data_IF_344966649746
#
_entry.id   IF_344966649746
#
_cell.length_a   1.000
_cell.length_b   1.000
_cell.length_c   1.000
_cell.angle_alpha   90.00
_cell.angle_beta   90.00
_cell.angle_gamma   90.00
#
_symmetry.space_group_name_H-M   'P 1'
#
loop_
_entity.id
_entity.type
_entity.pdbx_description
1 polymer ?
#
# COMPACT_ATOMS: atom_id res chain seq x y z
N UNK A 1 -8.72 12.54 -0.57
CA UNK A 1 -7.22 12.71 -0.55
C UNK A 1 -6.24 11.71 -1.36
N UNK A 2 -6.47 10.92 -1.86
CA UNK A 2 -5.55 10.05 -2.83
C UNK A 2 -5.78 10.08 -4.11
N UNK A 3 -6.74 10.69 -4.54
CA UNK A 3 -6.35 11.20 -6.33
C UNK A 3 -5.54 12.93 -6.00
N UNK A 4 -5.88 13.53 -4.94
CA UNK A 4 -5.44 14.97 -4.92
C UNK A 4 -3.78 15.01 -4.19
N UNK A 5 -3.31 13.83 -3.53
CA UNK A 5 -1.98 13.93 -3.51
C UNK A 5 -1.48 13.20 -4.83
N UNK A 6 -1.79 12.26 -5.37
CA UNK A 6 -1.32 11.99 -6.62
C UNK A 6 -1.36 12.85 -7.54
N UNK A 7 -2.23 13.75 -8.12
CA UNK A 7 -2.05 14.76 -8.73
C UNK A 7 -1.34 15.87 -8.28
N UNK A 8 -0.97 16.21 -7.00
CA UNK A 8 -0.17 17.00 -6.54
C UNK A 8 1.06 16.45 -6.95
N UNK A 9 1.52 14.95 -6.63
CA UNK A 9 3.39 14.10 -6.95
C UNK A 9 3.29 14.40 -8.72
N UNK A 10 2.48 14.32 -9.39
CA UNK A 10 2.91 14.80 -10.46
C UNK A 10 3.26 16.60 -11.08
N UNK A 11 1.63 17.04 -10.41
CA UNK A 11 2.53 18.83 -10.77
C UNK A 11 3.88 19.20 -9.92
N UNK A 12 4.18 18.72 -8.63
CA UNK A 12 4.86 19.37 -7.96
C UNK A 12 6.33 18.69 -8.21
N UNK A 13 5.97 17.57 -8.50
CA UNK A 13 7.79 16.89 -9.04
C UNK A 13 7.52 16.68 -10.40
N UNK A 14 8.62 17.54 -11.51
CA UNK A 14 8.82 17.52 -12.73
C UNK A 14 9.31 16.06 -12.86
N UNK A 15 10.17 15.32 -12.36
CA UNK A 15 11.16 14.24 -12.19
C UNK A 15 10.09 13.04 -12.47
N UNK A 16 9.04 12.93 -11.52
CA UNK A 16 7.82 12.02 -11.93
C UNK A 16 6.85 12.58 -13.17
N UNK A 17 6.25 13.12 -13.45
CA UNK A 17 5.78 13.78 -14.45
C UNK A 17 6.89 13.07 -15.68
N UNK A 18 8.02 13.48 -15.67
CA UNK A 18 8.67 13.09 -17.18
C UNK A 18 9.31 12.06 -17.33
N UNK A 19 8.96 11.01 -16.21
CA UNK A 19 8.87 9.33 -15.84
C UNK A 19 7.54 8.62 -15.99
N UNK A 20 6.61 9.09 -15.59
CA UNK A 20 4.81 8.91 -16.04
C UNK A 20 4.69 9.11 -17.67
N UNK A 21 4.91 10.44 -18.13
CA UNK A 21 4.94 10.59 -19.28
C UNK A 21 5.80 10.94 -20.82
N UNK A 22 7.00 10.68 -19.72
CA UNK A 22 8.66 11.05 -20.78
C UNK A 22 8.98 10.61 -21.64
N UNK A 23 9.51 9.22 -20.91
CA UNK A 23 9.88 7.90 -21.21
C UNK A 23 9.98 6.92 -21.83
N UNK A 24 8.54 6.94 -22.67
CA UNK A 24 8.31 6.06 -23.29
C UNK A 24 7.74 4.46 -21.94
N UNK A 25 8.19 4.30 -21.24
CA UNK A 25 7.66 3.44 -19.84
C UNK A 25 6.30 3.25 -19.72
N UNK A 26 5.94 4.48 -20.31
CA UNK A 26 3.96 4.45 -19.91
C UNK A 26 3.51 3.09 -20.02
N UNK A 27 3.45 1.90 -20.39
CA UNK A 27 2.80 1.20 -20.64
C UNK A 27 3.48 0.27 -19.70
N UNK A 28 4.26 0.04 -19.39
CA UNK A 28 5.10 -0.76 -18.22
C UNK A 28 4.16 -0.68 -16.52
N UNK A 29 4.21 1.23 -16.92
CA UNK A 29 3.37 1.82 -15.67
C UNK A 29 1.94 1.91 -15.85
N UNK A 30 1.37 0.81 -16.89
CA UNK A 30 0.04 1.79 -16.86
C UNK A 30 -0.72 0.65 -15.74
N UNK A 31 -0.02 -0.82 -15.52
CA UNK A 31 -1.17 -1.55 -14.79
C UNK A 31 -1.43 -0.92 -13.57
N UNK A 32 -0.60 -0.47 -12.89
CA UNK A 32 -0.79 0.52 -11.54
C UNK A 32 -2.07 0.96 -11.13
N UNK A 33 -2.71 2.42 -12.16
CA UNK A 33 -3.53 3.07 -12.25
C UNK A 33 -4.80 2.54 -12.22
N UNK A 34 -4.99 1.41 -13.56
CA UNK A 34 -5.57 0.11 -13.70
C UNK A 34 -6.16 -0.17 -12.34
N UNK A 35 -5.13 -1.09 -11.92
CA UNK A 35 -5.86 -1.89 -10.76
C UNK A 35 -6.00 -0.99 -9.63
N UNK A 36 -5.52 0.49 -9.36
CA UNK A 36 -6.38 1.55 -8.58
C UNK A 36 -7.64 1.60 -8.84
N UNK A 37 -8.03 1.91 -10.60
CA UNK A 37 -9.06 2.36 -10.79
C UNK A 37 -10.47 0.82 -10.53
N UNK A 38 -9.72 -0.36 -10.48
CA UNK A 38 -10.61 -1.61 -10.81
C UNK A 38 -10.89 -1.87 -8.96
N UNK A 39 -9.85 -1.62 -8.14
CA UNK A 39 -10.34 -1.60 -6.82
C UNK A 39 -11.29 -0.54 -6.49
N UNK A 40 -11.17 0.99 -6.39
CA UNK A 40 -11.97 2.07 -6.61
C UNK A 40 -13.22 1.30 -6.89
N UNK A 41 -13.71 1.17 -8.15
CA UNK A 41 -14.99 0.35 -8.64
C UNK A 41 -15.39 -0.57 -8.19
N UNK A 42 -14.66 -1.90 -7.65
CA UNK A 42 -14.64 -2.81 -6.57
C UNK A 42 -15.49 -2.73 -5.42
N UNK A 43 -14.47 -1.15 -4.74
CA UNK A 43 -15.23 -1.37 -3.11
C UNK A 43 -16.52 -0.60 -3.51
N UNK A 44 -17.10 0.32 -4.63
CA UNK A 44 -18.26 1.18 -4.59
C UNK A 44 -19.20 -0.26 -5.01
N UNK A 45 -18.87 -0.80 -5.65
CA UNK A 45 -19.67 -2.32 -6.00
C UNK A 45 -20.34 -3.42 -5.23
N UNK A 46 -19.14 -3.93 -4.49
CA UNK A 46 -19.69 -4.36 -3.31
C UNK A 46 -19.95 -3.92 -2.29
N UNK A 47 -19.81 -2.37 -1.64
CA UNK A 47 -20.39 -1.99 -0.63
C UNK A 47 -22.06 -1.62 -1.09
N UNK A 48 -21.88 -1.84 -2.63
CA UNK A 48 -23.65 -1.37 -2.95
C UNK A 48 -24.48 -3.04 -2.74
N UNK A 49 -23.22 -4.40 -3.19
CA UNK A 49 -23.84 -5.63 -2.91
C UNK A 49 -24.02 -5.50 -1.19
N UNK A 50 -23.51 -5.04 -0.28
CA UNK A 50 -23.31 -5.55 1.15
C UNK A 50 -22.44 -6.94 1.40
N UNK A 51 -21.39 -6.83 0.54
CA UNK A 51 -20.75 -7.52 0.95
C UNK A 51 -19.35 -7.24 2.19
N UNK A 52 -19.58 -8.09 3.00
CA UNK A 52 -18.94 -7.27 4.38
C UNK A 52 -17.23 -7.86 4.52
N UNK A 53 -16.52 -8.68 3.67
CA UNK A 53 -15.04 -8.57 3.55
C UNK A 53 -14.33 -7.86 2.24
N UNK A 54 -15.12 -8.09 1.47
CA UNK A 54 -14.57 -7.64 0.18
C UNK A 54 -14.12 -6.05 -0.12
N UNK A 55 -14.70 -5.44 0.29
CA UNK A 55 -14.51 -3.92 0.35
C UNK A 55 -12.98 -3.52 1.22
N UNK A 56 -13.15 -3.92 2.80
CA UNK A 56 -12.20 -4.47 3.82
C UNK A 56 -10.53 -4.91 2.71
N UNK A 57 -10.62 -5.38 2.02
CA UNK A 57 -9.53 -6.22 1.35
C UNK A 57 -9.01 -5.50 -0.06
N UNK A 58 -10.10 -4.83 -0.85
CA UNK A 58 -10.05 -3.92 -2.25
C UNK A 58 -8.91 -2.81 -1.42
N UNK A 59 -9.81 -1.95 -0.27
CA UNK A 59 -9.34 -0.72 0.67
C UNK A 59 -7.81 -1.30 0.58
N UNK A 60 -7.07 -2.77 1.44
CA UNK A 60 -5.88 -2.92 1.65
C UNK A 60 -5.48 -2.74 0.13
N UNK A 61 -5.81 -3.59 -0.98
CA UNK A 61 -5.03 -3.47 -2.17
C UNK A 61 -4.89 -1.81 -2.75
N UNK A 62 -6.14 -1.04 -2.28
CA UNK A 62 -5.66 0.32 -3.36
C UNK A 62 -4.84 1.19 -2.21
N UNK A 63 -4.73 1.01 -0.78
CA UNK A 63 -3.56 1.30 0.07
C UNK A 63 -1.99 0.70 -0.66
N UNK A 64 -2.29 -0.67 -0.71
CA UNK A 64 -0.46 -1.20 -1.20
C UNK A 64 -0.43 -0.52 -2.39
N UNK A 65 -1.07 -0.25 -3.40
CA UNK A 65 -1.19 0.38 -4.83
C UNK A 65 -0.50 1.59 -4.92
N UNK A 66 -0.77 2.47 -3.65
CA UNK A 66 -1.04 3.20 -3.64
C UNK A 66 0.72 3.85 -2.96
N UNK A 67 1.23 2.85 -1.62
CA UNK A 67 2.75 2.80 -1.63
C UNK A 67 3.57 2.39 -2.96
N UNK A 68 2.79 1.56 -3.35
CA UNK A 68 3.79 0.90 -5.06
C UNK A 68 3.58 2.03 -5.78
N UNK A 69 2.76 2.79 -5.94
CA UNK A 69 3.06 4.33 -7.33
C UNK A 69 4.04 4.62 -6.25
N UNK A 70 4.29 5.27 -5.21
CA UNK A 70 5.06 6.65 -4.76
C UNK A 70 6.32 5.95 -4.98
N UNK A 71 6.96 4.39 -4.45
CA UNK A 71 8.22 3.49 -4.47
C UNK A 71 8.78 4.01 -6.15
N UNK A 72 7.84 3.58 -6.94
CA UNK A 72 8.15 3.54 -8.41
C UNK A 72 8.15 4.80 -8.71
N UNK A 73 7.47 6.04 -8.32
CA UNK A 73 7.60 7.16 -8.90
C UNK A 73 9.27 8.21 -8.36
N UNK A 74 9.58 7.52 -7.34
CA UNK A 74 10.91 7.92 -6.92
C UNK A 74 12.04 6.89 -7.02
N UNK A 75 12.37 5.50 -7.43
CA UNK A 75 12.76 5.24 -7.69
C UNK A 75 13.93 5.65 -8.38
N UNK A 76 15.46 5.19 -8.60
CA UNK A 76 15.76 4.45 -7.59
C UNK A 76 16.58 4.98 -6.18
N UNK A 77 15.46 6.38 -6.83
CA UNK A 77 16.09 7.00 -5.32
C UNK A 77 15.23 6.87 -3.52
N UNK A 78 15.77 7.01 -2.79
CA UNK A 78 14.43 6.89 -1.34
C UNK A 78 14.25 8.59 -0.77
N UNK A 79 15.08 9.31 -1.06
CA UNK A 79 15.11 10.85 -0.82
C UNK A 79 15.73 11.35 -2.26
N UNK A 80 14.74 12.03 -3.15
CA UNK A 80 15.53 13.16 -4.28
C UNK A 80 16.29 14.15 -3.92
N UNK A 81 16.85 14.39 -5.24
CA UNK A 81 17.37 14.11 -5.84
C UNK A 81 18.54 13.24 -5.65
N UNK A 82 19.10 13.21 -4.40
CA UNK A 82 20.74 13.01 -3.56
C UNK A 82 20.95 11.45 -3.56
N UNK A 83 20.48 10.74 -2.79
CA UNK A 83 20.08 9.81 -1.74
C UNK A 83 19.41 8.41 -2.81
N UNK A 84 20.37 7.62 -3.48
CA UNK A 84 19.46 6.38 -3.75
C UNK A 84 19.92 5.60 -2.73
N UNK A 85 18.62 4.41 -2.91
CA UNK A 85 18.90 3.28 -2.20
C UNK A 85 20.02 2.19 -1.91
N UNK A 86 21.07 2.64 -2.25
CA UNK A 86 22.31 2.03 -2.54
C UNK A 86 23.17 3.39 -1.69
N UNK A 87 23.17 4.22 -1.82
CA UNK A 87 23.77 5.26 -0.59
C UNK A 87 23.60 5.03 0.51
N UNK A 88 22.11 5.17 0.77
CA UNK A 88 20.65 4.61 1.92
C UNK A 88 21.34 3.40 2.33
N UNK A 89 22.20 2.30 1.64
CA UNK A 89 22.30 1.23 2.29
C UNK A 89 23.28 0.87 3.31
N UNK A 90 22.72 -0.17 4.85
CA UNK A 90 23.32 -0.14 5.63
C UNK A 90 24.62 -0.73 5.50
N UNK A 91 25.75 -1.60 6.21
CA UNK A 91 26.72 -2.46 6.16
C UNK A 91 26.02 -3.84 5.67
N UNK A 92 26.37 -4.84 4.52
CA UNK A 92 26.05 -6.27 4.74
C UNK A 92 25.35 -6.90 5.76
N UNK A 93 26.66 -7.39 6.97
CA UNK A 93 25.89 -7.91 8.14
C UNK A 93 25.08 -7.43 9.19
N UNK A 94 24.41 -5.69 8.99
CA UNK A 94 23.70 -5.15 9.67
C UNK A 94 22.31 -5.87 8.92
N UNK A 95 22.25 -5.46 7.61
CA UNK A 95 21.63 -5.61 6.74
C UNK A 95 20.63 -7.07 6.95
N UNK A 96 21.84 -8.14 7.24
CA UNK A 96 21.61 -9.61 7.61
C UNK A 96 20.76 -10.04 8.52
N UNK A 97 21.52 -9.28 9.63
CA UNK A 97 20.56 -9.25 10.78
C UNK A 97 18.99 -8.44 10.82
N UNK A 98 19.31 -7.57 10.18
CA UNK A 98 17.63 -6.97 10.15
C UNK A 98 16.91 -7.90 9.24
N UNK A 99 17.29 -9.05 8.14
CA UNK A 99 16.22 -9.70 7.24
C UNK A 99 16.10 -10.82 7.97
N UNK A 100 17.06 -11.49 8.77
CA UNK A 100 16.23 -12.82 9.87
C UNK A 100 15.72 -12.12 10.65
N UNK A 101 15.70 -11.25 11.34
CA UNK A 101 14.80 -10.52 12.30
C UNK A 101 13.20 -10.38 11.48
N UNK A 102 13.21 -9.72 10.47
CA UNK A 102 12.29 -10.11 9.56
C UNK A 102 11.71 -11.29 9.50
N UNK A 103 12.30 -12.16 9.07
CA UNK A 103 12.14 -13.22 8.25
C UNK A 103 11.31 -14.27 9.49
N UNK A 104 11.60 -13.87 10.51
CA UNK A 104 10.99 -14.50 12.27
C UNK A 104 10.05 -13.65 12.68
N UNK A 105 10.18 -12.24 12.76
CA UNK A 105 9.01 -11.46 13.57
C UNK A 105 7.93 -11.50 12.54
N UNK A 106 7.90 -11.10 11.02
CA UNK A 106 7.04 -10.36 10.51
C UNK A 106 5.68 -11.59 10.47
N UNK A 107 5.94 -13.21 10.11
CA UNK A 107 5.11 -14.20 10.47
C UNK A 107 4.35 -14.42 11.85
N UNK A 108 4.93 -13.85 12.52
CA UNK A 108 4.39 -13.74 14.11
C UNK A 108 3.55 -13.07 13.77
N UNK A 109 3.88 -11.58 13.76
CA UNK A 109 3.07 -10.40 13.50
C UNK A 109 1.72 -10.85 12.41
N UNK A 110 1.99 -11.19 11.69
CA UNK A 110 1.06 -11.54 10.31
C UNK A 110 -0.41 -12.81 11.30
N UNK A 111 0.24 -13.71 11.58
CA UNK A 111 -0.21 -14.99 12.31
C UNK A 111 -1.34 -14.09 13.46
N UNK A 112 -0.81 -13.39 14.49
CA UNK A 112 -1.45 -12.98 15.35
C UNK A 112 -2.91 -11.89 15.49
N UNK A 113 -2.42 -11.13 14.42
CA UNK A 113 -3.42 -10.13 13.43
C UNK A 113 -4.40 -10.97 12.85
N UNK A 114 -4.11 -12.05 11.87
CA UNK A 114 -4.76 -13.09 11.42
C UNK A 114 -5.90 -13.99 12.95
N UNK A 115 -4.78 -13.70 13.76
CA UNK A 115 -5.93 -14.93 14.52
C UNK A 115 -6.71 -13.52 15.81
N UNK A 116 -5.85 -12.41 15.76
CA UNK A 116 -6.92 -11.14 16.34
C UNK A 116 -8.46 -11.31 15.47
N UNK A 117 -8.20 -10.69 13.94
CA UNK A 117 -9.57 -10.97 13.59
C UNK A 117 -10.49 -12.31 13.44
N UNK A 118 -9.70 -13.37 13.46
CA UNK A 118 -10.62 -14.39 13.85
C UNK A 118 -11.10 -14.65 15.58
N UNK A 119 -10.68 -14.36 16.71
CA UNK A 119 -11.08 -14.03 17.56
C UNK A 119 -12.21 -12.91 17.91
N UNK A 120 -11.81 -12.46 17.48
CA UNK A 120 -13.14 -11.14 17.35
C UNK A 120 -14.46 -10.60 15.79
N UNK A 121 -14.16 -12.02 15.52
CA UNK A 121 -15.24 -12.12 14.41
C UNK A 121 -16.44 -12.19 15.05
N UNK A 122 -16.95 -11.11 15.17
CA UNK A 122 -18.32 -11.36 15.93
C UNK A 122 -19.01 -10.01 15.73
N UNK A 123 -20.24 -9.63 14.96
CA UNK A 123 -20.98 -8.64 14.77
C UNK A 123 -21.54 -8.29 16.29
N UNK A 124 -21.48 -7.03 16.92
CA UNK A 124 -22.00 -6.85 17.51
C UNK A 124 -23.43 -6.35 17.57
N UNK A 125 -23.82 -7.00 18.23
CA UNK A 125 -25.89 -6.60 18.58
C UNK A 125 -26.26 -5.57 19.53
N UNK A 126 -26.91 -4.56 19.34
CA UNK A 126 -27.80 -4.06 20.03
C UNK A 126 -27.97 -4.09 21.13
N UNK A 127 -27.79 -3.88 22.46
CA UNK A 127 -28.01 -4.64 23.59
C UNK A 127 -27.03 -5.27 24.15
N UNK A 128 -26.12 -5.76 23.77
CA UNK A 128 -24.85 -6.94 24.63
C UNK A 128 -23.55 -5.56 25.04
N UNK A 129 -24.03 -4.21 24.80
CA UNK A 129 -23.11 -3.57 25.16
C UNK A 129 -22.87 -3.58 26.97
N UNK A 130 -21.89 -3.66 27.87
CA UNK A 130 -21.44 -3.75 28.84
C UNK A 130 -22.03 -2.64 29.67
N UNK A 131 -23.24 -2.69 30.12
CA UNK A 131 -23.82 -1.80 31.42
C UNK A 131 -23.69 -2.21 32.33
N UNK A 132 -21.69 -1.41 33.08
CA UNK A 132 -21.73 -0.97 34.24
C UNK A 132 -22.01 -0.26 34.38
#
# INVERSE_FOLDING_TARGET
>A
VMGVVSLWTVIGLPAVAHRWFGSGDLVWFLPVPVLVLVCVWGIFHTVRRQHEATPFLLTLALCFLGYTGLIISIWPNIVPPSLTIWDASSSPSSQLFALVGTVIVLPIILVYNGLQYRVFRGKVREGEGYHH
#
